data_IF_185170776991
#
_entry.id   IF_185170776991
#
_cell.length_a   1.000
_cell.length_b   1.000
_cell.length_c   1.000
_cell.angle_alpha   90.00
_cell.angle_beta   90.00
_cell.angle_gamma   90.00
#
_symmetry.space_group_name_H-M   'P 1'
#
loop_
_entity.id
_entity.type
_entity.pdbx_description
1 polymer ?
#
# COMPACT_ATOMS: atom_id res chain seq x y z
N UNK A 1 49.38 -35.49 62.73
CA UNK A 1 49.29 -34.12 61.99
C UNK A 1 48.79 -34.62 61.22
N UNK A 2 49.81 -35.22 60.04
CA UNK A 2 49.58 -35.72 58.99
C UNK A 2 48.06 -36.61 58.40
N UNK A 3 47.09 -37.02 59.18
CA UNK A 3 46.10 -37.80 59.23
C UNK A 3 45.18 -36.75 58.99
N UNK A 4 44.88 -35.69 59.73
CA UNK A 4 43.92 -34.14 59.65
C UNK A 4 44.07 -33.94 57.97
N UNK A 5 45.60 -33.73 57.23
CA UNK A 5 45.68 -33.42 55.54
C UNK A 5 45.11 -34.35 54.65
N UNK A 6 44.61 -35.59 54.81
CA UNK A 6 44.29 -36.17 54.37
C UNK A 6 43.21 -36.36 54.47
N UNK A 7 42.29 -35.93 55.56
CA UNK A 7 40.81 -35.66 55.99
C UNK A 7 40.26 -34.17 54.94
N UNK A 8 41.61 -33.63 55.09
CA UNK A 8 40.91 -32.23 54.24
C UNK A 8 41.18 -32.53 52.38
N UNK A 9 42.31 -33.43 52.23
CA UNK A 9 42.23 -33.21 50.75
C UNK A 9 41.46 -34.44 50.07
N UNK A 10 40.69 -35.42 51.04
CA UNK A 10 39.59 -36.32 50.85
C UNK A 10 37.98 -35.54 50.73
N UNK A 11 37.70 -34.27 51.41
CA UNK A 11 36.83 -33.67 51.26
C UNK A 11 36.55 -32.84 49.77
N UNK A 12 37.56 -32.59 49.29
CA UNK A 12 37.57 -31.57 48.11
C UNK A 12 37.05 -32.52 46.95
N UNK A 13 36.33 -34.02 46.97
CA UNK A 13 36.16 -34.62 45.71
C UNK A 13 35.18 -35.07 45.94
N UNK A 14 33.86 -34.38 46.12
CA UNK A 14 32.20 -33.97 45.71
C UNK A 14 31.97 -32.73 45.66
N UNK A 15 32.48 -32.37 45.31
CA UNK A 15 31.14 -31.30 44.35
C UNK A 15 31.48 -31.23 42.58
N UNK A 16 31.48 -32.59 41.98
CA UNK A 16 31.33 -32.61 40.75
C UNK A 16 29.92 -32.26 40.40
N UNK A 17 29.89 -31.18 39.98
CA UNK A 17 28.50 -30.30 39.02
C UNK A 17 27.43 -31.21 38.78
N UNK A 18 26.96 -31.86 39.05
CA UNK A 18 25.95 -32.92 38.32
C UNK A 18 25.32 -31.50 37.31
N UNK A 19 25.84 -31.98 36.69
CA UNK A 19 25.70 -31.05 35.01
C UNK A 19 24.06 -32.43 34.35
N UNK A 20 23.26 -31.46 35.27
CA UNK A 20 21.54 -32.33 34.56
C UNK A 20 21.81 -31.99 33.32
N UNK A 21 22.20 -33.16 32.33
CA UNK A 21 21.79 -33.37 30.83
C UNK A 21 20.20 -33.30 30.91
N UNK A 22 19.37 -32.43 31.09
CA UNK A 22 18.19 -32.40 31.28
C UNK A 22 17.37 -32.23 29.81
N UNK A 23 17.06 -32.93 28.97
CA UNK A 23 16.96 -33.20 27.83
C UNK A 23 14.99 -32.31 28.16
N UNK A 24 14.48 -31.95 26.88
CA UNK A 24 13.30 -31.76 26.68
C UNK A 24 12.25 -32.69 27.03
N UNK A 25 10.84 -32.18 27.28
CA UNK A 25 10.18 -33.11 27.81
C UNK A 25 8.77 -33.21 26.49
N UNK A 26 8.39 -34.56 26.10
CA UNK A 26 7.24 -34.15 24.95
C UNK A 26 6.51 -33.42 25.20
N UNK A 27 5.96 -32.95 26.44
CA UNK A 27 5.12 -31.96 26.34
C UNK A 27 5.58 -30.40 26.52
N UNK A 28 6.65 -30.35 26.41
CA UNK A 28 7.26 -28.78 26.29
C UNK A 28 7.40 -28.71 25.09
N UNK A 29 8.05 -29.95 24.20
CA UNK A 29 8.40 -29.59 22.87
C UNK A 29 7.11 -29.57 21.83
N UNK A 30 5.90 -29.94 22.22
CA UNK A 30 4.33 -30.25 21.90
C UNK A 30 3.85 -28.94 22.10
N UNK A 31 3.97 -28.41 22.96
CA UNK A 31 3.71 -26.87 23.64
C UNK A 31 4.35 -25.57 22.68
N UNK A 32 5.62 -26.23 22.66
CA UNK A 32 6.91 -25.07 21.82
C UNK A 32 6.16 -24.87 20.33
N UNK A 33 6.26 -25.96 19.81
CA UNK A 33 5.61 -26.24 18.35
C UNK A 33 4.27 -25.41 18.15
N UNK A 34 3.73 -26.31 19.21
CA UNK A 34 1.98 -25.28 18.89
C UNK A 34 2.01 -23.68 19.08
N UNK A 35 2.67 -23.09 19.93
CA UNK A 35 3.04 -21.47 20.33
C UNK A 35 3.43 -21.43 19.31
N UNK A 36 4.76 -22.03 18.07
CA UNK A 36 5.57 -21.40 16.91
C UNK A 36 4.89 -21.48 15.70
N UNK A 37 3.91 -22.19 15.77
CA UNK A 37 2.45 -22.35 14.51
C UNK A 37 1.42 -21.18 14.64
N UNK A 38 0.70 -21.38 16.36
CA UNK A 38 0.06 -19.60 16.41
C UNK A 38 1.10 -18.22 15.92
N UNK A 39 2.32 -18.19 16.38
CA UNK A 39 3.20 -17.45 15.38
C UNK A 39 3.38 -16.98 14.08
N UNK A 40 3.54 -18.43 13.65
CA UNK A 40 3.40 -18.36 12.42
C UNK A 40 2.22 -17.83 11.66
N UNK A 41 0.92 -18.32 11.90
CA UNK A 41 -0.09 -18.02 11.46
C UNK A 41 -0.03 -16.59 11.52
N UNK A 42 0.23 -15.83 12.84
CA UNK A 42 -0.11 -14.00 12.35
C UNK A 42 0.80 -13.58 11.85
N UNK A 43 1.91 -13.95 11.61
CA UNK A 43 3.09 -13.90 10.71
C UNK A 43 2.33 -13.65 9.06
N UNK A 44 1.79 -15.08 8.83
CA UNK A 44 1.36 -15.30 7.34
C UNK A 44 0.50 -14.22 7.54
N UNK A 45 -0.87 -13.65 8.25
CA UNK A 45 -1.85 -12.76 7.92
C UNK A 45 -1.38 -11.18 8.14
N UNK A 46 -0.11 -10.97 8.40
CA UNK A 46 0.75 -9.42 8.33
C UNK A 46 1.15 -9.61 7.03
N UNK A 47 1.69 -10.70 6.56
CA UNK A 47 2.75 -10.52 5.26
C UNK A 47 1.54 -10.28 4.48
N UNK A 48 0.74 -10.85 3.84
CA UNK A 48 -0.40 -10.89 2.89
C UNK A 48 -1.26 -9.21 3.24
N UNK A 49 -1.40 -8.88 4.54
CA UNK A 49 -2.13 -7.62 4.96
C UNK A 49 -0.89 -6.29 4.13
N UNK A 50 0.59 -6.72 4.69
CA UNK A 50 1.29 -5.83 3.71
C UNK A 50 1.36 -5.48 2.31
N UNK A 51 1.45 -7.19 1.62
CA UNK A 51 1.39 -7.03 0.46
C UNK A 51 0.55 -6.22 -0.10
N UNK A 52 -0.65 -6.31 0.15
CA UNK A 52 -1.91 -5.96 -0.11
C UNK A 52 -2.14 -3.91 -0.45
N UNK A 53 -1.36 -3.78 0.70
CA UNK A 53 -1.03 -2.32 1.04
C UNK A 53 -0.30 -1.90 0.41
N UNK A 54 0.94 -2.31 0.21
CA UNK A 54 1.99 -2.33 -1.10
C UNK A 54 1.08 -1.94 -2.32
N UNK A 55 0.25 -3.09 -2.77
CA UNK A 55 -0.37 -2.91 -4.09
C UNK A 55 -1.39 -1.65 -3.98
N UNK A 56 -1.89 -1.48 -3.15
CA UNK A 56 -3.25 -0.37 -2.86
C UNK A 56 -2.05 0.91 -3.09
N UNK A 57 -1.10 1.03 -2.34
CA UNK A 57 -0.29 2.15 -2.19
C UNK A 57 0.56 2.36 -4.04
N UNK A 58 0.73 1.49 -4.14
CA UNK A 58 1.37 1.87 -5.97
C UNK A 58 0.17 2.34 -6.97
N UNK A 59 -1.20 1.79 -7.28
CA UNK A 59 -1.72 2.63 -7.49
C UNK A 59 -2.26 3.72 -7.36
N UNK A 60 -2.52 4.01 -5.88
CA UNK A 60 -2.62 5.61 -5.17
C UNK A 60 -2.13 6.38 -5.99
N UNK A 61 -0.35 6.44 -5.85
CA UNK A 61 0.96 6.92 -5.85
C UNK A 61 0.82 7.11 -7.37
N UNK A 62 0.68 5.93 -8.52
CA UNK A 62 0.53 6.25 -10.01
C UNK A 62 -0.85 6.80 -10.01
N UNK A 63 -1.82 7.01 -9.84
CA UNK A 63 -2.85 7.53 -10.03
C UNK A 63 -2.61 9.20 -9.69
N UNK A 64 -2.32 9.64 -8.65
CA UNK A 64 -1.66 10.55 -8.25
C UNK A 64 -0.97 11.54 -9.53
N UNK A 65 0.05 10.85 -9.14
CA UNK A 65 0.59 11.34 -10.72
C UNK A 65 0.46 11.32 -11.77
N UNK A 66 -0.25 10.52 -12.75
CA UNK A 66 -1.10 10.86 -13.73
C UNK A 66 -2.21 12.07 -13.88
N UNK A 67 -2.86 12.17 -12.87
CA UNK A 67 -3.75 13.26 -12.40
C UNK A 67 -3.07 14.96 -12.29
N UNK A 68 -1.70 14.57 -11.56
CA UNK A 68 -0.55 15.89 -11.37
C UNK A 68 -0.41 16.29 -13.30
N UNK A 69 0.39 15.22 -13.74
CA UNK A 69 0.69 15.28 -14.64
C UNK A 69 -0.34 16.23 -15.81
N UNK A 70 -1.89 15.77 -15.61
CA UNK A 70 -2.77 16.05 -16.65
C UNK A 70 -3.32 17.32 -16.14
N UNK A 71 -2.74 17.79 -14.84
CA UNK A 71 -3.17 19.27 -14.61
C UNK A 71 -1.74 20.10 -15.17
N UNK A 72 -0.67 19.71 -15.21
CA UNK A 72 0.35 20.46 -15.19
C UNK A 72 0.34 20.62 -16.81
N UNK A 73 -0.05 19.95 -17.26
CA UNK A 73 0.13 19.76 -19.26
C UNK A 73 -1.07 20.96 -19.46
N UNK A 74 -2.30 20.85 -18.94
CA UNK A 74 -3.39 22.02 -18.97
C UNK A 74 -2.88 23.36 -18.50
N UNK A 75 -2.06 23.41 -17.60
CA UNK A 75 -1.51 25.03 -17.30
C UNK A 75 -0.72 25.48 -18.49
N UNK A 76 -0.39 24.55 -19.70
CA UNK A 76 0.21 25.23 -20.37
C UNK A 76 -0.99 25.61 -21.81
N UNK A 77 -2.17 25.41 -21.11
CA UNK A 77 -2.62 25.52 -22.57
C UNK A 77 -3.43 27.18 -22.68
N UNK A 78 -3.85 27.45 -23.52
CA UNK A 78 -4.23 28.78 -23.99
C UNK A 78 -5.34 28.83 -23.94
N UNK A 79 -5.92 30.61 -23.41
CA UNK A 79 -7.96 30.67 -23.05
C UNK A 79 -8.43 29.77 -24.11
N UNK A 80 -8.68 29.65 -25.55
CA UNK A 80 -8.74 29.35 -26.49
C UNK A 80 -8.82 27.34 -26.40
N UNK A 81 -8.13 27.13 -25.80
CA UNK A 81 -7.95 25.88 -25.27
C UNK A 81 -8.58 25.69 -24.62
N UNK A 82 -8.79 26.09 -23.58
CA UNK A 82 -9.47 25.27 -22.16
C UNK A 82 -11.39 25.93 -22.32
N UNK A 83 -11.23 26.97 -23.19
CA UNK A 83 -12.61 27.10 -23.65
C UNK A 83 -13.12 25.67 -24.24
N UNK A 84 -12.43 25.22 -25.25
CA UNK A 84 -12.87 23.99 -26.03
C UNK A 84 -12.67 22.61 -24.89
N UNK A 85 -12.48 22.42 -24.41
CA UNK A 85 -11.89 21.60 -23.42
C UNK A 85 -12.94 21.64 -22.51
N UNK A 86 -13.40 22.98 -21.47
CA UNK A 86 -14.58 23.23 -21.14
C UNK A 86 -16.40 22.57 -21.39
N UNK A 87 -16.51 22.66 -22.91
CA UNK A 87 -17.68 21.99 -23.68
C UNK A 87 -17.98 20.73 -23.55
N UNK A 88 -17.32 19.85 -23.13
CA UNK A 88 -17.50 18.13 -22.00
C UNK A 88 -16.24 17.59 -21.74
N UNK A 89 -16.38 16.79 -20.75
CA UNK A 89 -15.41 16.16 -19.88
C UNK A 89 -14.51 15.16 -21.22
N UNK A 90 -13.04 15.43 -21.12
CA UNK A 90 -12.19 14.17 -21.57
C UNK A 90 -12.27 12.94 -21.05
N UNK A 91 -12.63 11.73 -21.86
CA UNK A 91 -12.76 10.13 -21.06
C UNK A 91 -11.53 9.55 -21.57
N UNK A 92 -10.73 9.30 -20.93
CA UNK A 92 -9.57 8.65 -21.12
C UNK A 92 -9.19 6.84 -20.48
N UNK A 93 -8.79 6.28 -21.40
CA UNK A 93 -8.15 4.48 -20.93
C UNK A 93 -7.23 4.74 -21.27
N UNK A 94 -6.03 4.45 -20.07
CA UNK A 94 -4.69 4.72 -19.57
C UNK A 94 -3.93 3.38 -19.16
N UNK A 95 -3.40 3.08 -20.18
CA UNK A 95 -2.56 1.77 -19.77
C UNK A 95 -0.91 2.33 -19.54
N UNK A 96 -0.47 2.28 -18.63
CA UNK A 96 1.24 3.17 -18.06
C UNK A 96 2.39 2.27 -18.51
N UNK A 97 2.15 1.20 -18.10
CA UNK A 97 2.87 0.02 -19.41
C UNK A 97 3.10 -0.61 -20.58
N UNK A 98 1.87 0.49 -21.17
CA UNK A 98 1.51 -0.28 -22.49
C UNK A 98 1.65 -1.17 -22.65
N UNK A 99 1.34 -2.38 -22.09
CA UNK A 99 1.09 -4.27 -21.84
C UNK A 99 -0.06 -4.39 -22.45
N UNK A 100 -0.81 -3.45 -22.89
CA UNK A 100 -2.37 -4.00 -23.64
C UNK A 100 -3.79 -3.79 -22.83
N UNK A 101 -3.26 -3.55 -21.62
CA UNK A 101 -4.40 -3.46 -20.72
C UNK A 101 -4.64 -2.05 -20.21
N UNK A 102 -5.37 -1.85 -19.50
CA UNK A 102 -6.21 -0.47 -19.56
C UNK A 102 -5.99 -0.80 -17.78
N UNK A 103 -5.21 0.01 -17.01
CA UNK A 103 -4.96 0.26 -15.92
C UNK A 103 -5.96 1.23 -14.90
N UNK A 104 -6.27 2.06 -16.02
CA UNK A 104 -6.79 3.38 -15.16
C UNK A 104 -7.59 3.86 -15.83
N UNK A 105 -8.42 4.58 -16.01
CA UNK A 105 -9.63 5.60 -16.75
C UNK A 105 -9.18 6.79 -15.76
N UNK A 106 -9.15 8.02 -16.68
CA UNK A 106 -8.50 9.27 -16.59
C UNK A 106 -10.35 10.34 -16.70
N UNK A 107 -11.02 10.70 -16.05
CA UNK A 107 -11.61 12.09 -16.27
C UNK A 107 -11.40 12.95 -16.39
N UNK A 108 -11.54 14.23 -17.19
CA UNK A 108 -11.03 15.30 -17.01
C UNK A 108 -12.40 16.64 -17.67
N UNK A 109 -12.29 17.17 -16.47
CA UNK A 109 -13.36 18.59 -16.42
C UNK A 109 -12.89 19.80 -16.04
N UNK A 110 -13.44 20.61 -17.29
CA UNK A 110 -12.92 22.19 -16.99
C UNK A 110 -14.20 22.52 -17.32
N UNK A 111 -14.83 23.47 -16.35
CA UNK A 111 -15.87 24.27 -16.17
C UNK A 111 -14.70 26.26 -16.29
N UNK A 112 -15.55 26.73 -17.27
CA UNK A 112 -15.51 27.80 -17.80
C UNK A 112 -16.35 29.15 -16.64
N UNK A 113 -15.39 30.41 -16.37
CA UNK A 113 -16.46 30.95 -15.60
C UNK A 113 -15.67 32.55 -15.71
N UNK A 114 -16.25 33.21 -17.39
CA UNK A 114 -15.11 34.22 -17.66
C UNK A 114 -13.91 33.65 -18.21
N UNK A 115 -12.81 34.55 -17.17
CA UNK A 115 -11.32 34.24 -17.54
C UNK A 115 -10.58 33.24 -16.83
N UNK A 116 -11.53 32.99 -15.80
CA UNK A 116 -11.40 31.30 -14.56
C UNK A 116 -12.11 29.82 -15.42
N UNK A 117 -10.79 29.04 -14.89
CA UNK A 117 -11.54 27.67 -15.61
C UNK A 117 -11.17 26.89 -14.32
N UNK A 118 -11.86 26.51 -13.55
CA UNK A 118 -12.08 25.43 -12.54
C UNK A 118 -11.16 24.12 -13.43
N UNK A 119 -10.39 23.13 -12.97
CA UNK A 119 -9.74 22.07 -13.63
C UNK A 119 -10.30 20.98 -12.64
N UNK A 120 -10.67 19.85 -12.84
CA UNK A 120 -10.87 18.43 -12.30
C UNK A 120 -10.29 17.58 -12.70
N UNK A 121 -8.92 16.60 -11.78
CA UNK A 121 -8.78 15.68 -13.20
C UNK A 121 -9.24 14.18 -11.85
N UNK A 122 -10.15 13.06 -12.26
CA UNK A 122 -10.38 12.21 -11.30
C UNK A 122 -9.84 11.08 -12.52
N UNK A 123 -9.43 10.20 -11.48
CA UNK A 123 -8.93 8.45 -12.13
C UNK A 123 -9.35 7.68 -11.60
N UNK A 124 -9.80 6.82 -11.93
CA UNK A 124 -10.80 5.53 -11.92
C UNK A 124 -10.13 4.76 -11.93
N UNK A 125 -9.79 3.54 -11.40
CA UNK A 125 -9.41 2.11 -11.53
C UNK A 125 -10.20 1.12 -12.47
N UNK A 126 -9.37 0.64 -13.17
CA UNK A 126 -10.42 -0.15 -14.39
C UNK A 126 -11.07 -1.03 -14.14
N UNK A 127 -11.99 -0.93 -13.16
CA UNK A 127 -13.34 -1.79 -12.65
C UNK A 127 -14.42 -1.14 -13.28
N UNK A 128 -14.19 0.42 -13.58
CA UNK A 128 -15.07 1.76 -13.80
C UNK A 128 -14.78 1.56 -15.14
N UNK A 129 -14.58 0.99 -16.36
CA UNK A 129 -14.55 1.41 -17.65
C UNK A 129 -15.73 1.12 -18.16
N UNK A 130 -17.11 0.30 -17.85
CA UNK A 130 -18.41 0.67 -18.49
C UNK A 130 -18.62 1.52 -18.01
N UNK A 131 -18.85 2.53 -16.43
CA UNK A 131 -19.40 3.29 -16.33
C UNK A 131 -19.94 4.35 -16.89
N UNK A 132 -20.52 5.06 -17.09
CA UNK A 132 -21.04 6.36 -17.59
C UNK A 132 -20.44 7.53 -16.58
N UNK A 133 -19.60 8.74 -17.76
CA UNK A 133 -18.74 9.95 -17.30
C UNK A 133 -19.61 10.11 -16.62
N UNK A 134 -20.70 10.91 -16.76
CA UNK A 134 -21.39 11.85 -15.48
C UNK A 134 -21.61 11.16 -13.96
N UNK A 135 -21.84 9.41 -14.28
CA UNK A 135 -21.80 8.93 -12.75
C UNK A 135 -20.58 9.25 -12.36
N UNK A 136 -19.93 8.79 -12.60
CA UNK A 136 -18.49 9.06 -11.90
C UNK A 136 -17.73 10.41 -12.01
N UNK A 137 -18.07 11.50 -12.51
CA UNK A 137 -17.86 12.62 -11.66
C UNK A 137 -18.79 13.11 -10.26
N UNK A 138 -20.36 12.47 -10.99
CA UNK A 138 -21.11 13.28 -9.67
C UNK A 138 -20.77 12.26 -8.17
N UNK A 139 -20.41 11.31 -8.60
CA UNK A 139 -20.67 10.14 -7.37
C UNK A 139 -18.89 9.47 -7.33
N UNK A 140 -17.71 10.31 -7.17
CA UNK A 140 -16.21 9.91 -7.02
C UNK A 140 -16.04 8.86 -6.30
N UNK A 141 -16.69 8.81 -5.23
CA UNK A 141 -16.11 8.32 -3.55
C UNK A 141 -17.21 6.93 -4.06
N UNK A 142 -18.19 6.47 -4.38
CA UNK A 142 -18.60 5.50 -4.33
C UNK A 142 -18.26 4.60 -5.40
N UNK A 143 -17.74 5.31 -6.60
CA UNK A 143 -16.95 4.69 -7.90
C UNK A 143 -15.13 4.37 -7.16
N UNK A 144 -14.84 4.55 -6.43
CA UNK A 144 -13.44 3.82 -5.96
C UNK A 144 -12.58 5.00 -6.55
N UNK A 145 -13.14 6.10 -6.87
CA UNK A 145 -11.86 7.28 -7.10
C UNK A 145 -10.76 6.72 -6.22
N UNK A 146 -9.24 7.17 -7.13
CA UNK A 146 -7.77 6.89 -6.99
C UNK A 146 -7.07 8.34 -6.36
N UNK A 147 -7.73 8.99 -7.63
CA UNK A 147 -7.16 10.82 -7.33
C UNK A 147 -8.00 11.49 -8.18
N UNK A 148 -8.44 12.40 -6.54
CA UNK A 148 -9.45 13.59 -7.10
C UNK A 148 -8.68 14.92 -6.95
N UNK A 149 -8.09 15.79 -7.96
CA UNK A 149 -7.43 16.71 -7.83
C UNK A 149 -8.30 18.14 -8.57
N UNK A 150 -8.22 19.27 -8.07
CA UNK A 150 -8.62 20.35 -8.61
C UNK A 150 -7.73 21.63 -8.60
N UNK A 151 -7.45 22.46 -9.65
CA UNK A 151 -7.05 23.23 -9.40
C UNK A 151 -7.96 24.37 -10.42
N UNK A 152 -7.56 25.68 -10.30
CA UNK A 152 -8.16 26.64 -11.31
C UNK A 152 -6.99 27.22 -11.82
N UNK A 153 -7.16 27.83 -13.21
CA UNK A 153 -6.62 28.33 -14.01
C UNK A 153 -6.90 29.56 -14.76
N UNK A 154 -6.10 30.76 -14.41
CA UNK A 154 -6.47 32.24 -15.04
C UNK A 154 -5.63 32.45 -15.91
N UNK A 155 -6.30 33.34 -17.08
CA UNK A 155 -5.44 34.07 -17.99
C UNK A 155 -6.14 35.89 -18.64
#
# INVERSE_FOLDING_TARGET
MMMAVIKILKKRQRKAGKNGSEGFSLIETTIAIALVGVALLALAQLFTYSVMNNQRSDRMTNSTFLAQQQIDFLRNFTATDLNTLAMSPVDEQIDVNNDGNIDFRRVTRVQASGFVWEVRVQVFPVSQLGVDVDTLINYPSQHKVRADMSTVISR
#
